data_IF_894387968412
#
_entry.id   IF_894387968412
#
_cell.length_a   1.000
_cell.length_b   1.000
_cell.length_c   1.000
_cell.angle_alpha   90.00
_cell.angle_beta   90.00
_cell.angle_gamma   90.00
#
_symmetry.space_group_name_H-M   'P 1'
#
loop_
_entity.id
_entity.type
_entity.pdbx_description
1 polymer ?
#
# COMPACT_ATOMS: atom_id res chain seq x y z
N UNK A 1 -57.81 -40.48 22.92
CA UNK A 1 -57.33 -41.01 21.33
C UNK A 1 -56.71 -40.53 20.94
N UNK A 2 -54.92 -40.19 21.54
CA UNK A 2 -53.75 -41.35 21.65
C UNK A 2 -52.82 -40.90 20.86
N UNK A 3 -51.40 -40.88 21.05
CA UNK A 3 -50.50 -40.89 20.26
C UNK A 3 -49.38 -39.83 20.18
N UNK A 4 -48.36 -39.29 20.13
CA UNK A 4 -47.11 -40.51 21.04
C UNK A 4 -45.82 -39.64 20.81
N UNK A 5 -45.53 -39.33 21.93
CA UNK A 5 -43.81 -39.46 22.53
C UNK A 5 -42.90 -39.07 21.45
N UNK A 6 -41.94 -38.48 21.93
CA UNK A 6 -40.34 -37.87 21.35
C UNK A 6 -40.06 -36.70 22.08
N UNK A 7 -39.09 -37.12 23.45
CA UNK A 7 -37.72 -36.13 23.68
C UNK A 7 -36.70 -36.39 22.80
N UNK A 8 -35.83 -35.74 23.59
CA UNK A 8 -34.47 -35.97 22.65
C UNK A 8 -33.60 -34.45 21.88
N UNK A 9 -33.44 -33.47 21.99
CA UNK A 9 -31.62 -33.47 22.14
C UNK A 9 -31.95 -32.57 23.32
N UNK A 10 -30.59 -32.60 24.21
CA UNK A 10 -29.85 -31.20 24.43
C UNK A 10 -29.32 -30.54 23.34
N UNK A 11 -28.78 -29.17 23.84
CA UNK A 11 -27.24 -29.14 24.33
C UNK A 11 -27.14 -27.99 24.91
N UNK A 12 -26.16 -28.73 26.22
CA UNK A 12 -24.57 -28.21 26.94
C UNK A 12 -24.18 -27.09 26.00
N UNK A 13 -24.50 -25.92 26.61
CA UNK A 13 -23.83 -24.80 26.33
C UNK A 13 -23.42 -23.78 27.52
N UNK A 14 -23.83 -23.68 28.67
CA UNK A 14 -23.73 -22.90 29.93
C UNK A 14 -22.68 -22.77 29.95
N UNK A 15 -21.82 -24.03 30.31
CA UNK A 15 -20.68 -24.29 31.48
C UNK A 15 -18.95 -23.05 30.12
N UNK A 16 -19.39 -23.49 29.29
CA UNK A 16 -18.11 -22.27 28.54
C UNK A 16 -18.29 -20.98 28.71
N UNK A 17 -18.85 -20.05 29.03
CA UNK A 17 -19.13 -18.11 29.51
C UNK A 17 -18.47 -18.02 30.90
N UNK A 18 -18.26 -19.09 31.79
CA UNK A 18 -17.86 -18.76 33.26
C UNK A 18 -15.94 -18.69 33.60
N UNK A 19 -15.51 -20.01 32.22
CA UNK A 19 -14.02 -20.48 32.33
C UNK A 19 -13.22 -19.26 30.75
N UNK A 20 -14.28 -18.81 30.58
CA UNK A 20 -13.36 -17.61 30.23
C UNK A 20 -13.32 -16.04 30.33
N UNK A 21 -13.69 -15.54 31.64
CA UNK A 21 -13.33 -14.72 32.24
C UNK A 21 -12.50 -14.79 32.79
N UNK A 22 -12.16 -15.63 33.61
CA UNK A 22 -10.72 -15.52 34.08
C UNK A 22 -9.65 -16.16 33.46
N UNK A 23 -9.45 -15.80 31.79
CA UNK A 23 -7.89 -16.56 31.24
C UNK A 23 -7.98 -14.98 30.16
N UNK A 24 -8.52 -14.08 30.89
CA UNK A 24 -8.48 -12.67 30.05
C UNK A 24 -7.79 -11.59 30.70
N UNK A 25 -7.43 -11.56 32.03
CA UNK A 25 -6.70 -11.07 33.17
C UNK A 25 -4.87 -10.71 33.15
N UNK A 26 -4.34 -11.30 32.16
CA UNK A 26 -3.23 -11.30 31.99
C UNK A 26 -2.79 -11.10 30.73
N UNK A 27 -3.26 -9.46 30.68
CA UNK A 27 -2.64 -8.81 29.29
C UNK A 27 -1.53 -8.10 30.30
N UNK A 28 -0.11 -8.87 29.92
CA UNK A 28 0.99 -8.49 30.00
C UNK A 28 1.60 -7.04 29.61
N UNK A 29 1.26 -6.14 30.46
CA UNK A 29 2.08 -4.64 30.03
C UNK A 29 2.93 -4.79 28.87
N UNK A 30 2.51 -4.55 27.84
CA UNK A 30 4.10 -4.61 26.53
C UNK A 30 4.89 -3.56 27.29
N UNK A 31 6.06 -3.98 27.64
CA UNK A 31 7.38 -3.00 27.86
C UNK A 31 7.01 -1.79 26.86
N UNK A 32 7.88 -0.68 27.62
CA UNK A 32 7.55 0.46 26.63
C UNK A 32 8.59 0.25 25.40
N UNK A 33 7.59 0.11 24.04
CA UNK A 33 8.53 0.09 22.76
C UNK A 33 9.66 1.38 22.67
N UNK A 34 10.83 0.84 22.63
CA UNK A 34 11.97 1.54 22.42
C UNK A 34 11.87 2.19 21.40
N UNK A 35 11.54 3.35 21.31
CA UNK A 35 11.01 4.29 19.53
C UNK A 35 12.61 4.91 19.51
N UNK A 36 12.79 4.70 18.65
CA UNK A 36 13.90 5.44 18.35
C UNK A 36 14.23 6.51 18.59
N UNK A 37 15.86 7.10 19.09
CA UNK A 37 15.71 8.39 19.06
C UNK A 37 15.58 9.89 18.06
N UNK A 38 15.55 9.22 17.01
CA UNK A 38 14.97 10.35 15.64
C UNK A 38 13.70 10.74 15.96
N UNK A 39 12.82 9.19 16.18
CA UNK A 39 11.24 9.67 15.90
C UNK A 39 10.79 10.15 17.76
N UNK A 40 11.37 10.14 18.23
CA UNK A 40 11.16 11.02 19.31
C UNK A 40 11.72 12.57 19.75
N UNK A 41 12.56 12.74 18.75
CA UNK A 41 12.98 14.09 18.03
C UNK A 41 11.49 14.51 17.57
N UNK A 42 11.66 13.65 16.78
CA UNK A 42 10.50 14.46 15.35
C UNK A 42 9.02 14.60 15.94
N UNK A 43 8.46 13.62 17.27
CA UNK A 43 7.35 13.87 18.02
C UNK A 43 7.48 14.85 18.93
N UNK A 44 8.66 15.14 19.15
CA UNK A 44 9.11 16.74 20.01
C UNK A 44 8.15 17.91 19.16
N UNK A 45 8.59 17.88 18.12
CA UNK A 45 8.15 19.29 17.38
C UNK A 45 6.88 19.23 17.13
N UNK A 46 5.93 18.26 17.06
CA UNK A 46 4.43 18.11 16.86
C UNK A 46 3.67 18.56 18.17
N UNK A 47 2.73 19.08 18.30
CA UNK A 47 1.90 19.24 18.87
C UNK A 47 0.52 18.80 18.31
N UNK A 48 -0.31 17.87 19.24
CA UNK A 48 -1.04 17.00 18.94
C UNK A 48 -2.48 17.49 19.08
N UNK A 49 -2.47 18.45 20.03
CA UNK A 49 -4.13 19.61 20.62
C UNK A 49 -4.16 20.36 19.18
N UNK A 50 -3.41 20.95 18.77
CA UNK A 50 -3.21 21.94 17.72
C UNK A 50 -3.60 21.92 16.16
N UNK A 51 -4.67 22.25 15.27
CA UNK A 51 -5.32 22.30 14.36
C UNK A 51 -4.16 23.02 13.56
N UNK A 52 -3.33 22.60 12.49
CA UNK A 52 -2.57 22.97 11.56
C UNK A 52 -3.12 23.63 10.39
N UNK A 53 -2.83 24.83 9.71
CA UNK A 53 -3.67 24.85 8.52
C UNK A 53 -2.92 24.12 7.09
N UNK A 54 -3.11 23.83 6.27
CA UNK A 54 -2.83 22.77 5.49
C UNK A 54 -1.27 23.77 5.20
N UNK A 55 -1.25 24.72 4.61
CA UNK A 55 0.38 25.03 4.30
C UNK A 55 1.25 25.33 5.39
N UNK A 56 0.96 25.48 6.77
CA UNK A 56 1.97 25.20 8.04
C UNK A 56 2.45 23.82 8.00
N UNK A 57 1.35 22.97 8.31
CA UNK A 57 1.05 21.30 7.88
C UNK A 57 2.47 20.94 6.86
N UNK A 58 2.30 21.54 5.57
CA UNK A 58 3.46 20.83 4.47
C UNK A 58 4.51 20.90 4.67
N UNK A 59 4.69 22.30 5.31
CA UNK A 59 6.06 23.19 5.95
C UNK A 59 6.82 21.86 7.33
N UNK A 60 5.80 22.05 8.14
CA UNK A 60 6.27 21.29 9.37
C UNK A 60 6.86 19.39 8.94
N UNK A 61 5.88 19.12 7.84
CA UNK A 61 6.46 17.50 7.65
C UNK A 61 8.00 17.57 6.73
N UNK A 62 8.33 18.43 5.58
CA UNK A 62 9.50 18.43 5.48
C UNK A 62 10.59 18.54 6.63
N UNK A 63 10.14 19.50 7.88
CA UNK A 63 11.32 19.41 8.64
C UNK A 63 11.49 18.07 9.41
N UNK A 64 10.34 17.54 9.53
CA UNK A 64 10.47 16.04 10.60
C UNK A 64 10.97 14.86 10.04
N UNK A 65 10.63 15.03 8.67
CA UNK A 65 11.69 13.52 7.45
C UNK A 65 13.13 13.89 8.58
N UNK A 66 13.54 12.49 8.64
CA UNK A 66 14.94 11.93 9.03
C UNK A 66 15.15 10.91 8.02
N UNK A 67 14.61 10.37 7.28
CA UNK A 67 15.12 9.44 6.30
C UNK A 67 16.19 10.36 5.52
N UNK A 68 17.18 9.59 4.51
CA UNK A 68 17.98 9.83 3.80
C UNK A 68 17.47 9.89 1.89
N UNK A 69 16.07 9.40 2.19
CA UNK A 69 15.63 9.10 0.96
C UNK A 69 14.42 9.95 1.01
N UNK A 70 13.35 9.63 -0.48
CA UNK A 70 12.38 10.37 -0.52
C UNK A 70 11.36 9.34 0.26
N UNK A 71 10.76 10.59 1.24
CA UNK A 71 9.45 9.82 1.93
C UNK A 71 8.61 10.45 1.38
N UNK A 72 7.28 8.79 1.13
CA UNK A 72 5.47 9.47 0.94
C UNK A 72 5.45 9.58 1.91
N UNK A 73 3.99 10.43 1.99
CA UNK A 73 3.17 11.00 2.70
C UNK A 73 1.97 10.29 2.32
N UNK A 74 1.91 9.95 3.61
CA UNK A 74 0.12 8.97 4.19
C UNK A 74 -0.96 10.47 4.48
N UNK A 75 -2.08 10.07 4.29
CA UNK A 75 -3.32 10.78 4.33
C UNK A 75 -4.27 10.31 5.22
N UNK A 76 -4.62 10.11 6.86
CA UNK A 76 -5.62 9.44 7.38
C UNK A 76 -7.17 10.29 7.45
N UNK A 77 -7.99 9.77 6.84
CA UNK A 77 -8.88 10.36 6.99
C UNK A 77 -10.12 9.08 7.58
N UNK A 78 -10.70 9.48 8.67
CA UNK A 78 -11.92 8.76 9.18
C UNK A 78 -13.06 9.10 8.57
N UNK A 79 -13.74 8.42 7.52
CA UNK A 79 -15.10 8.94 7.31
C UNK A 79 -16.10 7.39 8.24
N UNK A 80 -17.33 8.89 8.15
CA UNK A 80 -18.37 7.73 9.56
C UNK A 80 -19.13 6.61 8.16
N UNK A 81 -18.77 6.97 6.82
CA UNK A 81 -19.57 5.98 5.93
C UNK A 81 -18.87 5.01 5.58
N UNK A 82 -19.31 3.80 5.24
CA UNK A 82 -18.47 2.51 5.13
C UNK A 82 -19.17 1.85 3.93
N UNK A 83 -18.02 2.04 2.91
CA UNK A 83 -17.80 1.02 1.46
C UNK A 83 -17.73 2.68 0.59
N UNK A 84 -16.62 3.63 0.72
CA UNK A 84 -16.37 4.65 -0.18
C UNK A 84 -15.41 4.41 -0.76
N UNK A 85 -15.64 4.24 -2.27
CA UNK A 85 -14.23 4.01 -3.59
C UNK A 85 -14.56 4.81 -4.72
N UNK A 86 -13.34 5.52 -4.58
CA UNK A 86 -12.97 6.48 -5.09
C UNK A 86 -11.69 7.09 -5.88
N UNK A 87 -11.98 7.27 -7.16
CA UNK A 87 -10.59 7.75 -7.72
C UNK A 87 -10.73 9.15 -7.57
N UNK A 88 -8.95 9.75 -7.30
CA UNK A 88 -8.59 11.17 -6.97
C UNK A 88 -7.66 11.22 -7.94
N UNK A 89 -8.04 11.85 -8.94
CA UNK A 89 -6.81 12.85 -9.93
C UNK A 89 -5.60 13.64 -9.11
N UNK A 90 -4.80 13.64 -8.99
CA UNK A 90 -3.92 14.54 -8.30
C UNK A 90 -3.21 15.54 -9.62
N UNK A 91 -3.62 16.46 -9.23
CA UNK A 91 -3.04 17.97 -10.41
C UNK A 91 -1.56 17.63 -10.84
N UNK A 92 -0.86 17.44 -9.39
CA UNK A 92 0.55 16.95 -9.82
C UNK A 92 1.06 15.45 -9.31
N UNK A 93 -0.07 14.66 -9.14
CA UNK A 93 0.68 12.96 -8.95
C UNK A 93 1.45 13.09 -7.89
N UNK A 94 3.09 12.07 -8.60
CA UNK A 94 3.62 11.82 -7.57
C UNK A 94 4.85 12.97 -7.93
N UNK A 95 4.80 13.84 -8.14
CA UNK A 95 5.56 14.86 -9.04
C UNK A 95 6.87 14.52 -9.86
N UNK A 96 7.24 13.13 -10.43
CA UNK A 96 7.63 12.56 -11.10
C UNK A 96 7.02 12.81 -12.64
N UNK A 97 7.99 13.44 -13.90
CA UNK A 97 7.85 13.75 -14.77
C UNK A 97 7.72 11.92 -15.28
N UNK A 98 6.52 11.30 -15.79
CA UNK A 98 6.97 10.49 -16.36
C UNK A 98 7.14 10.32 -17.84
N UNK A 99 8.17 9.54 -18.30
CA UNK A 99 9.01 9.06 -19.15
C UNK A 99 8.41 7.94 -19.97
N UNK A 100 7.31 7.58 -21.12
CA UNK A 100 6.83 6.94 -21.72
C UNK A 100 7.62 6.59 -22.95
N UNK A 101 8.09 5.39 -23.35
CA UNK A 101 8.82 4.71 -24.60
C UNK A 101 7.62 3.79 -24.97
N UNK A 102 7.12 3.94 -26.56
CA UNK A 102 6.92 2.76 -27.40
C UNK A 102 7.83 2.04 -27.92
N UNK A 103 7.37 0.87 -27.95
CA UNK A 103 8.39 -0.66 -28.28
C UNK A 103 8.44 -0.62 -30.07
N UNK A 104 9.33 0.27 -30.12
CA UNK A 104 10.26 -0.11 -31.91
C UNK A 104 11.49 -0.86 -31.83
N UNK A 105 11.70 -0.95 -33.04
CA UNK A 105 13.30 -1.92 -33.06
C UNK A 105 14.32 -0.78 -32.49
N UNK A 106 14.22 0.43 -32.89
CA UNK A 106 15.11 1.49 -32.29
C UNK A 106 15.49 1.39 -30.82
N UNK A 107 14.30 1.07 -29.96
CA UNK A 107 13.86 1.64 -28.32
C UNK A 107 14.89 0.05 -27.94
N UNK A 108 14.33 -1.51 -28.49
CA UNK A 108 14.85 -2.49 -28.55
C UNK A 108 16.72 -2.35 -28.28
N UNK A 109 17.51 -2.24 -29.68
CA UNK A 109 18.86 -1.74 -29.70
C UNK A 109 19.56 -0.96 -28.59
N UNK A 110 18.65 0.51 -27.94
CA UNK A 110 18.90 0.70 -26.97
C UNK A 110 18.72 0.22 -25.83
N UNK A 111 18.19 -0.88 -25.12
CA UNK A 111 17.95 -1.49 -24.43
C UNK A 111 18.75 -2.40 -24.04
N UNK A 112 19.30 -3.11 -25.05
CA UNK A 112 20.25 -3.43 -25.28
C UNK A 112 21.58 -3.30 -25.02
N UNK A 113 21.92 -2.17 -25.02
CA UNK A 113 22.91 -1.22 -25.34
C UNK A 113 22.99 -0.92 -23.60
N UNK A 114 21.97 -1.09 -22.35
CA UNK A 114 21.81 -0.78 -21.47
C UNK A 114 21.13 0.90 -21.19
N UNK A 115 20.72 1.48 -21.78
CA UNK A 115 20.48 2.62 -22.05
C UNK A 115 19.21 2.48 -21.79
N UNK A 116 18.88 2.61 -20.71
CA UNK A 116 16.99 3.06 -20.20
C UNK A 116 16.97 3.97 -19.84
N UNK A 117 16.31 5.48 -20.81
CA UNK A 117 15.84 6.41 -19.94
C UNK A 117 13.84 6.64 -20.05
N UNK A 118 13.19 5.31 -19.59
CA UNK A 118 12.01 5.45 -19.79
C UNK A 118 11.40 5.11 -18.15
N UNK A 119 9.96 5.16 -17.95
CA UNK A 119 9.47 4.99 -16.74
C UNK A 119 7.98 4.24 -17.27
N UNK A 120 7.83 4.13 -18.23
CA UNK A 120 6.42 2.82 -18.57
C UNK A 120 6.71 2.80 -20.32
N UNK A 121 7.05 1.66 -20.26
CA UNK A 121 7.07 1.01 -21.82
C UNK A 121 5.87 0.30 -22.37
N UNK A 122 5.01 0.83 -23.71
CA UNK A 122 4.21 0.81 -23.96
C UNK A 122 4.30 -0.16 -25.48
N UNK A 123 3.49 -1.45 -25.23
CA UNK A 123 4.16 -2.74 -26.65
C UNK A 123 2.69 -2.88 -26.93
N UNK A 124 2.67 -3.26 -28.49
CA UNK A 124 1.41 -4.40 -29.00
C UNK A 124 1.97 -5.75 -28.51
N UNK A 125 1.27 -6.90 -28.59
CA UNK A 125 1.24 -8.43 -28.06
C UNK A 125 2.66 -8.89 -29.28
N UNK A 126 2.38 -8.64 -30.23
CA UNK A 126 3.60 -9.11 -31.50
C UNK A 126 5.06 -8.79 -31.36
N UNK A 127 5.51 -7.34 -30.87
CA UNK A 127 6.74 -7.29 -30.23
C UNK A 127 7.25 -7.97 -29.05
N UNK A 128 6.15 -8.63 -28.35
CA UNK A 128 6.38 -9.24 -26.48
C UNK A 128 7.04 -10.68 -26.86
N UNK A 129 7.38 -11.21 -28.13
CA UNK A 129 8.32 -12.88 -28.59
C UNK A 129 9.65 -11.85 -28.47
N UNK A 130 9.60 -10.66 -28.67
CA UNK A 130 11.61 -10.18 -28.99
C UNK A 130 11.60 -9.61 -27.48
N UNK A 131 10.49 -8.59 -26.96
CA UNK A 131 11.03 -8.26 -25.40
C UNK A 131 11.30 -9.24 -24.36
N UNK A 132 11.06 -10.51 -24.97
CA UNK A 132 11.33 -11.84 -24.17
C UNK A 132 12.93 -11.83 -23.69
N UNK A 133 13.69 -11.48 -24.54
CA UNK A 133 14.80 -11.25 -24.18
C UNK A 133 15.20 -10.43 -23.79
N UNK A 134 14.76 -9.33 -23.23
CA UNK A 134 15.49 -8.52 -22.69
C UNK A 134 14.40 -8.52 -20.90
N UNK A 135 13.67 -9.18 -20.40
CA UNK A 135 13.03 -9.67 -19.37
C UNK A 135 13.70 -9.71 -18.15
N UNK A 136 15.02 -10.35 -18.33
CA UNK A 136 16.33 -9.81 -17.47
C UNK A 136 16.50 -9.10 -16.86
N UNK A 137 16.63 -7.83 -17.82
CA UNK A 137 17.52 -6.77 -17.62
C UNK A 137 15.74 -5.38 -16.75
N UNK A 138 14.86 -6.04 -17.53
CA UNK A 138 13.65 -4.72 -17.30
C UNK A 138 12.91 -5.58 -16.74
N UNK A 139 12.60 -6.64 -16.09
CA UNK A 139 11.75 -6.99 -14.91
C UNK A 139 12.23 -6.55 -13.72
N UNK A 140 13.36 -6.75 -13.42
CA UNK A 140 13.92 -6.32 -12.04
C UNK A 140 13.34 -4.78 -11.59
N UNK A 141 13.38 -4.04 -13.06
CA UNK A 141 13.39 -2.42 -12.25
C UNK A 141 11.77 -2.58 -12.55
N UNK A 142 10.57 -3.43 -13.14
CA UNK A 142 9.34 -3.13 -12.93
C UNK A 142 9.27 -2.56 -14.53
N UNK A 143 9.70 -2.65 -15.15
CA UNK A 143 9.28 -2.19 -16.78
C UNK A 143 8.77 -2.59 -17.50
N UNK A 144 8.43 -3.50 -17.23
CA UNK A 144 8.39 -4.93 -18.42
C UNK A 144 6.69 -4.70 -18.77
N UNK A 145 6.29 -4.43 -19.93
CA UNK A 145 4.66 -4.32 -20.16
C UNK A 145 3.88 -5.63 -19.31
N UNK A 146 2.79 -5.28 -18.71
CA UNK A 146 1.55 -5.93 -18.49
C UNK A 146 0.06 -5.71 -18.99
N UNK A 147 -0.29 -6.66 -19.82
CA UNK A 147 -1.87 -6.49 -19.20
C UNK A 147 -2.84 -5.76 -18.47
N UNK A 148 -2.18 -6.32 -17.26
CA UNK A 148 -3.17 -5.57 -15.80
C UNK A 148 -3.29 -3.98 -16.11
N UNK A 149 -1.96 -3.88 -16.50
CA UNK A 149 -1.71 -2.25 -16.27
C UNK A 149 -1.61 -1.22 -17.45
N UNK A 150 -2.58 -2.13 -18.07
CA UNK A 150 -3.21 -1.22 -19.76
C UNK A 150 -2.08 -1.19 -20.45
N UNK A 151 -0.63 -1.54 -20.24
CA UNK A 151 0.66 -1.17 -21.27
C UNK A 151 0.42 -2.52 -22.18
N UNK A 152 -0.17 -3.10 -22.47
CA UNK A 152 -0.02 -3.91 -23.35
C UNK A 152 -1.94 -3.71 -24.27
N UNK A 153 -1.71 -2.89 -25.28
CA UNK A 153 -3.57 -1.92 -25.26
C UNK A 153 -3.50 -1.44 -26.44
N UNK A 154 -2.88 -1.69 -27.71
CA UNK A 154 -3.09 -1.39 -29.23
C UNK A 154 -2.94 -3.15 -30.31
#
# INVERSE_FOLDING_TARGET
MAKEAGSIDEPEGEEKVEKKAKKSAKKTAREPKKIGAKHLASKAKVDATKAYPLVEAISLLKKLSYASFDESVELHMSTTEIGLRGEVTLPHGTGRTVRVAIVDDAVLAQIEKGEIEFDVLVSHPSNMAKLAKFAKVLGPKGLMPNPKSGTIGL
#
